data_IF_776267110255
#
_entry.id   IF_776267110255
#
_cell.length_a   1.000
_cell.length_b   1.000
_cell.length_c   1.000
_cell.angle_alpha   90.00
_cell.angle_beta   90.00
_cell.angle_gamma   90.00
#
_symmetry.space_group_name_H-M   'P 1'
#
loop_
_entity.id
_entity.type
_entity.pdbx_description
1 polymer ?
#
# COMPACT_ATOMS: atom_id res chain seq x y z
N UNK A 1 7.68 1.89 -5.32
CA UNK A 1 8.16 1.05 -3.63
C UNK A 1 8.38 3.20 -3.28
N UNK A 2 7.37 3.00 -1.91
CA UNK A 2 7.48 4.23 -1.55
C UNK A 2 8.13 4.30 0.13
N UNK A 3 7.80 5.41 0.88
CA UNK A 3 7.97 5.32 2.12
C UNK A 3 9.34 4.80 2.78
N UNK A 4 9.16 4.11 3.94
CA UNK A 4 10.05 3.47 4.81
C UNK A 4 10.98 3.27 4.47
N UNK A 5 10.91 2.11 3.35
CA UNK A 5 11.57 0.86 2.59
C UNK A 5 12.51 2.00 1.79
N UNK A 6 11.95 2.76 0.95
CA UNK A 6 13.34 3.63 0.28
C UNK A 6 14.09 4.35 1.37
N UNK A 7 13.95 5.22 2.17
CA UNK A 7 14.87 5.44 3.25
C UNK A 7 15.76 4.48 3.74
N UNK A 8 15.55 3.56 4.14
CA UNK A 8 16.14 2.09 4.66
C UNK A 8 17.46 2.02 3.73
N UNK A 9 16.76 1.39 2.78
CA UNK A 9 17.41 0.85 1.44
C UNK A 9 18.38 1.83 1.13
N UNK A 10 18.34 3.31 1.20
CA UNK A 10 19.28 4.33 1.33
C UNK A 10 20.28 4.34 2.07
N UNK A 11 20.00 4.33 3.19
CA UNK A 11 20.90 4.09 4.56
C UNK A 11 21.22 2.59 4.94
N UNK A 12 21.34 1.93 3.85
CA UNK A 12 21.71 0.44 3.92
C UNK A 12 21.53 -0.52 5.23
N UNK A 13 20.25 -0.30 5.41
CA UNK A 13 19.47 -0.90 6.49
C UNK A 13 18.09 -1.91 5.24
N UNK A 14 18.13 -2.85 6.57
CA UNK A 14 17.23 -3.37 6.37
C UNK A 14 15.45 -3.48 6.35
N UNK A 15 14.83 -2.78 5.57
CA UNK A 15 13.59 -2.50 5.71
C UNK A 15 12.93 -3.39 6.17
N UNK A 16 11.54 -3.78 7.61
CA UNK A 16 10.82 -4.46 7.61
C UNK A 16 9.17 -4.20 6.91
N UNK A 17 8.76 -3.12 6.42
CA UNK A 17 7.70 -2.78 5.98
C UNK A 17 7.98 -2.58 4.35
N UNK A 18 7.06 -3.11 4.04
CA UNK A 18 7.63 -3.06 2.15
C UNK A 18 6.01 -2.42 1.65
N UNK A 19 6.41 -1.16 1.06
CA UNK A 19 4.93 -0.41 0.79
C UNK A 19 5.43 -0.06 -1.22
N UNK A 20 4.11 -0.71 -1.66
CA UNK A 20 4.24 -0.14 -2.55
C UNK A 20 2.55 0.93 -3.06
N UNK A 21 3.36 2.10 -4.03
CA UNK A 21 1.99 2.42 -4.83
C UNK A 21 1.73 2.03 -5.97
N UNK A 22 0.98 2.04 -6.51
CA UNK A 22 -0.16 1.90 -7.84
C UNK A 22 -1.22 3.48 -8.36
N UNK A 23 -0.94 3.41 -9.80
CA UNK A 23 -2.02 4.17 -10.82
C UNK A 23 -3.79 3.10 -10.51
N UNK A 24 -3.06 1.43 -10.67
CA UNK A 24 -4.22 0.39 -10.14
C UNK A 24 -5.23 0.71 -9.72
N UNK A 25 -6.93 0.48 -9.37
CA UNK A 25 -7.83 0.02 -8.39
C UNK A 25 -7.41 -0.90 -7.64
N UNK A 26 -8.07 -1.17 -6.34
CA UNK A 26 -7.27 -2.15 -5.80
C UNK A 26 -7.86 -3.52 -6.05
N UNK A 27 -9.41 -3.86 -6.83
CA UNK A 27 -9.53 -4.92 -7.25
C UNK A 27 -9.49 -5.49 -8.48
N UNK A 28 -8.68 -4.37 -8.97
CA UNK A 28 -7.37 -4.92 -10.45
C UNK A 28 -6.21 -5.37 -9.76
N UNK A 29 -5.52 -4.84 -8.95
CA UNK A 29 -4.51 -5.26 -8.14
C UNK A 29 -4.58 -7.04 -7.51
N UNK A 30 -5.96 -6.74 -6.77
CA UNK A 30 -6.84 -8.30 -6.18
C UNK A 30 -6.58 -9.44 -7.23
N UNK A 31 -7.05 -9.08 -8.71
CA UNK A 31 -7.33 -9.92 -9.80
C UNK A 31 -6.14 -10.31 -10.21
N UNK A 32 -5.40 -9.40 -10.46
CA UNK A 32 -4.13 -9.53 -10.92
C UNK A 32 -3.17 -10.93 -10.20
N UNK A 33 -3.35 -10.46 -9.02
CA UNK A 33 -2.47 -10.84 -7.96
C UNK A 33 -2.64 -12.38 -7.79
N UNK A 34 -4.41 -12.24 -6.99
CA UNK A 34 -5.25 -13.97 -7.17
C UNK A 34 -4.80 -14.55 -8.31
N UNK A 35 -4.76 -14.32 -9.74
CA UNK A 35 -4.70 -14.62 -10.64
C UNK A 35 -3.46 -15.29 -11.19
N UNK A 36 -1.94 -14.98 -10.37
CA UNK A 36 -0.94 -15.19 -10.39
C UNK A 36 -0.17 -16.45 -8.75
N UNK A 37 -1.46 -16.15 -8.53
CA UNK A 37 -1.27 -17.64 -7.24
C UNK A 37 -0.92 -17.07 -5.90
N UNK A 38 -0.97 -15.55 -6.10
CA UNK A 38 -0.70 -14.84 -4.62
C UNK A 38 -2.00 -14.59 -3.84
N UNK A 39 -1.72 -15.20 -2.54
CA UNK A 39 -2.50 -14.73 -1.23
C UNK A 39 -3.09 -13.27 -1.16
N UNK A 40 -4.12 -12.41 -1.41
CA UNK A 40 -3.95 -11.08 -1.13
C UNK A 40 -5.30 -11.10 0.29
N UNK A 41 -5.00 -10.28 0.61
CA UNK A 41 -5.95 -9.67 1.95
C UNK A 41 -6.19 -7.97 1.73
N UNK A 42 -7.70 -7.98 1.85
CA UNK A 42 -8.31 -6.41 1.47
C UNK A 42 -8.20 -5.75 2.85
N UNK A 43 -7.48 -5.62 3.13
CA UNK A 43 -6.21 -4.71 4.36
C UNK A 43 -6.67 -3.45 4.03
N UNK A 44 -8.05 -2.49 4.89
CA UNK A 44 -7.61 -0.91 4.47
C UNK A 44 -8.39 -0.65 3.03
N UNK A 45 -8.60 -1.43 2.67
CA UNK A 45 -9.77 -1.15 0.99
C UNK A 45 -10.56 0.26 1.20
N UNK A 46 -10.97 0.65 2.61
CA UNK A 46 -11.49 2.55 2.39
C UNK A 46 -10.42 3.16 1.88
N UNK A 47 -8.46 2.99 2.55
CA UNK A 47 -8.08 4.12 2.31
C UNK A 47 -6.98 3.42 0.49
N UNK A 48 -7.92 2.52 -0.56
CA UNK A 48 -7.23 1.74 -1.29
C UNK A 48 -6.18 1.19 -0.92
N UNK A 49 -5.71 0.52 -0.16
CA UNK A 49 -4.89 0.02 0.35
C UNK A 49 -5.67 -1.95 0.14
N UNK A 50 -4.19 -2.76 -0.69
CA UNK A 50 -4.27 -4.14 -0.16
C UNK A 50 -3.13 -4.60 0.46
N UNK A 51 -3.17 -6.03 1.08
CA UNK A 51 -1.86 -6.88 1.39
C UNK A 51 -1.75 -7.66 0.98
N UNK A 52 -0.05 -8.11 0.55
CA UNK A 52 -0.33 -9.68 -0.09
C UNK A 52 0.83 -10.39 0.78
N UNK A 53 0.12 -11.10 1.14
CA UNK A 53 0.86 -12.35 1.72
C UNK A 53 1.56 -13.46 0.62
N UNK A 54 2.90 -13.79 0.92
CA UNK A 54 3.64 -14.32 0.31
C UNK A 54 4.73 -14.81 1.61
N UNK A 55 4.52 -16.25 2.31
CA UNK A 55 5.46 -16.91 3.03
C UNK A 55 4.98 -16.27 4.47
N UNK A 56 5.87 -15.71 4.85
CA UNK A 56 5.78 -14.88 5.96
C UNK A 56 5.83 -13.46 6.11
N UNK A 57 5.79 -12.67 4.99
CA UNK A 57 6.21 -11.61 4.55
C UNK A 57 5.04 -10.76 4.15
N UNK A 58 4.76 -9.49 4.57
CA UNK A 58 3.58 -8.63 4.08
C UNK A 58 3.96 -7.30 3.65
N UNK A 59 3.34 -7.45 2.74
CA UNK A 59 3.32 -6.42 1.22
C UNK A 59 1.97 -5.45 0.80
N UNK A 60 1.98 -4.36 1.58
CA UNK A 60 0.91 -2.96 1.23
C UNK A 60 1.10 -2.76 -0.12
N UNK A 61 0.20 -2.66 -0.81
CA UNK A 61 -0.25 -1.69 -2.46
C UNK A 61 -0.91 -0.73 -1.82
N UNK A 62 -0.67 0.55 -2.16
CA UNK A 62 -1.62 1.47 -2.00
C UNK A 62 -1.59 2.04 -3.09
N UNK A 63 -3.45 1.95 -3.67
CA UNK A 63 -3.46 3.73 -4.94
C UNK A 63 -3.39 4.55 -4.85
N UNK A 64 -2.93 5.42 -5.87
CA UNK A 64 -2.82 6.55 -5.64
C UNK A 64 -3.94 7.20 -4.93
N UNK A 65 -4.14 8.41 -4.30
CA UNK A 65 -4.61 9.42 -3.48
C UNK A 65 -4.24 10.58 -3.74
N UNK A 66 -5.48 11.39 -3.59
CA UNK A 66 -4.84 12.68 -3.28
C UNK A 66 -5.63 13.20 -1.80
N UNK A 67 -4.85 13.07 -0.66
CA UNK A 67 -5.21 13.84 0.66
C UNK A 67 -6.17 14.94 0.62
N UNK A 68 -7.84 15.10 1.20
CA UNK A 68 -7.94 15.94 0.95
C UNK A 68 -7.77 17.21 1.97
N UNK A 69 -8.98 17.87 2.76
CA UNK A 69 -8.53 19.63 3.40
C UNK A 69 -8.11 19.07 4.53
N UNK A 70 -6.96 18.76 5.23
CA UNK A 70 -6.48 18.80 6.53
C UNK A 70 -7.27 20.10 7.40
N UNK A 71 -8.40 19.48 8.06
CA UNK A 71 -8.77 20.74 9.00
C UNK A 71 -7.91 20.81 10.73
N UNK A 72 -7.12 19.54 10.70
CA UNK A 72 -6.50 19.52 12.07
C UNK A 72 -5.05 18.91 12.05
N UNK A 73 -4.56 19.32 10.96
CA UNK A 73 -2.82 19.00 10.70
C UNK A 73 -2.77 17.68 10.69
N UNK A 74 -3.57 16.46 10.98
CA UNK A 74 -3.46 14.56 11.33
C UNK A 74 -4.33 14.39 10.54
N UNK A 75 -5.40 14.80 10.20
CA UNK A 75 -6.12 13.56 9.17
C UNK A 75 -7.02 14.65 8.13
N UNK A 76 -7.04 14.16 6.73
CA UNK A 76 -7.82 14.85 6.09
C UNK A 76 -9.47 14.25 5.98
N UNK A 77 -10.34 15.41 6.08
CA UNK A 77 -11.74 14.80 6.12
C UNK A 77 -12.44 13.95 5.13
N UNK A 78 -11.59 14.05 4.15
CA UNK A 78 -11.79 13.06 3.22
C UNK A 78 -11.05 12.88 2.31
N UNK A 79 -11.15 11.57 1.46
CA UNK A 79 -10.31 11.11 0.83
C UNK A 79 -10.53 11.65 -1.20
N UNK A 80 -9.55 12.18 -2.26
CA UNK A 80 -9.98 12.27 -3.32
C UNK A 80 -9.27 11.90 -4.34
#
# INVERSE_FOLDING_TARGET
MVGGCVRDSLLGKLSKDWDACTSAKPQLVIEILEKKGYRVVPTGLQHGTVTVVDQEEHYEITTFRVDGVYEDHRRPREMI
#
